data_IF_032682436917
#
_entry.id   IF_032682436917
#
_cell.length_a   1.000
_cell.length_b   1.000
_cell.length_c   1.000
_cell.angle_alpha   90.00
_cell.angle_beta   90.00
_cell.angle_gamma   90.00
#
_symmetry.space_group_name_H-M   'P 1'
#
loop_
_entity.id
_entity.type
_entity.pdbx_description
1 polymer ?
#
# COMPACT_ATOMS: atom_id res chain seq x y z
N UNK A 1 10.09 -19.72 -3.83
CA UNK A 1 8.87 -18.95 -4.65
C UNK A 1 9.54 -18.17 -5.61
N UNK A 2 9.04 -17.63 -6.22
CA UNK A 2 9.88 -16.14 -6.89
C UNK A 2 8.79 -15.18 -6.82
N UNK A 3 9.54 -13.43 -6.95
CA UNK A 3 8.73 -12.51 -6.38
C UNK A 3 9.32 -11.62 -7.33
N UNK A 4 8.57 -10.56 -8.21
CA UNK A 4 8.94 -9.44 -8.76
C UNK A 4 9.13 -8.55 -8.10
N UNK A 5 11.08 -7.81 -7.89
CA UNK A 5 11.15 -6.99 -6.65
C UNK A 5 10.54 -5.54 -7.12
N UNK A 6 10.53 -5.28 -8.16
CA UNK A 6 10.12 -4.22 -8.87
C UNK A 6 8.72 -3.91 -8.63
N UNK A 7 7.61 -5.07 -8.56
CA UNK A 7 6.58 -4.80 -8.26
C UNK A 7 6.37 -4.30 -6.77
N UNK A 8 6.56 -4.72 -5.99
CA UNK A 8 7.12 -4.29 -4.74
C UNK A 8 7.15 -3.02 -4.44
N UNK A 9 8.88 -2.95 -5.25
CA UNK A 9 8.78 -0.91 -4.47
C UNK A 9 7.69 -0.20 -5.46
N UNK A 10 7.42 -0.65 -6.81
CA UNK A 10 6.10 0.27 -7.51
C UNK A 10 5.42 0.51 -6.01
N UNK A 11 4.39 -0.69 -5.52
CA UNK A 11 3.43 -0.54 -4.84
C UNK A 11 4.06 0.28 -3.04
N UNK A 12 5.12 0.08 -2.90
CA UNK A 12 5.68 1.10 -1.68
C UNK A 12 5.98 2.21 -1.89
N UNK A 13 6.12 2.81 -3.42
CA UNK A 13 6.08 4.09 -3.91
C UNK A 13 4.85 4.47 -4.16
N UNK A 14 3.92 3.66 -4.48
CA UNK A 14 2.11 4.27 -4.43
C UNK A 14 1.71 4.30 -3.35
N UNK A 15 2.19 3.42 -2.57
CA UNK A 15 1.12 3.74 -1.49
C UNK A 15 1.64 4.90 -0.61
N UNK A 16 3.37 5.25 -0.03
CA UNK A 16 3.84 6.83 0.04
C UNK A 16 3.06 7.61 -1.13
N UNK A 17 3.08 8.09 -1.99
CA UNK A 17 2.60 8.95 -2.85
C UNK A 17 0.98 9.23 -2.27
N UNK A 18 0.29 7.87 -2.35
CA UNK A 18 -1.23 8.66 -1.98
C UNK A 18 -1.08 8.44 -0.41
N UNK A 19 -0.40 8.56 0.63
CA UNK A 19 -0.24 8.88 2.12
C UNK A 19 0.28 10.33 1.91
N UNK A 20 1.34 10.96 1.25
CA UNK A 20 1.87 12.22 1.23
C UNK A 20 0.45 12.98 0.26
N UNK A 21 -0.02 12.57 -0.14
CA UNK A 21 -1.35 13.19 -1.01
C UNK A 21 -2.34 13.79 -0.06
N UNK A 22 -2.75 12.30 0.87
CA UNK A 22 -3.59 12.63 1.71
C UNK A 22 -3.26 13.82 2.82
N UNK A 23 -1.78 13.92 3.15
CA UNK A 23 -1.08 14.44 3.92
C UNK A 23 -1.22 15.83 3.54
N UNK A 24 -1.16 16.11 2.71
CA UNK A 24 -1.11 17.47 2.16
C UNK A 24 -2.59 18.06 1.65
N UNK A 25 -3.68 17.31 1.24
CA UNK A 25 -5.09 17.83 1.51
C UNK A 25 -5.54 17.44 2.36
N UNK A 26 -5.15 16.55 3.33
CA UNK A 26 -5.84 16.69 4.79
C UNK A 26 -7.33 15.89 4.44
N UNK A 27 -6.61 14.85 3.91
CA UNK A 27 -7.83 14.01 3.01
C UNK A 27 -7.86 12.18 3.94
N UNK A 28 -8.34 12.68 5.41
CA UNK A 28 -8.55 11.22 5.89
C UNK A 28 -8.73 9.64 5.33
N UNK A 29 -10.36 10.64 4.91
CA UNK A 29 -10.88 8.91 3.79
C UNK A 29 -9.81 8.46 2.94
N UNK A 30 -8.77 9.16 2.48
CA UNK A 30 -7.91 8.71 1.24
C UNK A 30 -7.13 7.54 2.50
N UNK A 31 -6.78 7.99 3.52
CA UNK A 31 -5.80 6.62 4.51
C UNK A 31 -7.23 5.49 4.59
N UNK A 32 -8.45 5.72 4.40
CA UNK A 32 -9.19 5.01 5.01
C UNK A 32 -9.63 4.23 3.55
N UNK A 33 -9.55 4.47 2.80
CA UNK A 33 -9.50 3.54 1.08
C UNK A 33 -8.10 2.98 1.25
N UNK A 34 -7.32 3.37 1.46
CA UNK A 34 -5.68 2.64 1.09
C UNK A 34 -5.40 1.91 2.09
N UNK A 35 -5.93 1.67 3.54
CA UNK A 35 -6.19 0.77 4.35
C UNK A 35 -7.35 -0.63 3.71
N UNK A 36 -7.66 -0.39 3.45
CA UNK A 36 -8.87 -1.41 2.79
C UNK A 36 -8.38 -1.83 1.55
N UNK A 37 -8.15 -1.34 0.75
CA UNK A 37 -7.41 -1.79 0.44
C UNK A 37 -6.02 -2.42 -0.14
N UNK A 38 -5.15 -2.48 0.82
CA UNK A 38 -4.00 -3.04 1.40
C UNK A 38 -4.28 -4.33 2.01
N UNK A 39 -5.48 -4.08 3.22
CA UNK A 39 -6.11 -5.13 3.81
C UNK A 39 -6.96 -6.74 2.60
N UNK A 40 -7.52 -6.00 1.88
CA UNK A 40 -7.80 -6.76 0.41
C UNK A 40 -6.90 -7.36 -0.71
N UNK A 41 -6.04 -6.50 -0.38
CA UNK A 41 -4.68 -7.43 -1.45
C UNK A 41 -3.61 -8.14 -0.17
N UNK A 42 -4.27 -8.15 0.63
CA UNK A 42 -2.74 -8.85 1.80
C UNK A 42 -3.71 -10.42 2.11
N UNK A 43 -4.96 -10.16 2.13
CA UNK A 43 -5.74 -11.80 1.89
C UNK A 43 -5.68 -12.23 0.36
N UNK A 44 -6.08 -11.35 -0.55
CA UNK A 44 -5.90 -12.05 -1.74
C UNK A 44 -5.13 -10.79 -3.02
N UNK A 45 -3.90 -11.49 -3.20
CA UNK A 45 -2.80 -10.84 -3.95
C UNK A 45 -3.75 -10.36 -5.25
N UNK A 46 -4.94 -10.83 -5.89
CA UNK A 46 -5.26 -11.02 -6.72
C UNK A 46 -5.91 -9.22 -7.33
N UNK A 47 -6.68 -9.23 -6.08
CA UNK A 47 -6.78 -7.58 -5.50
C UNK A 47 -5.82 -6.15 -5.13
N UNK A 48 -4.71 -6.84 -4.98
CA UNK A 48 -3.51 -5.54 -4.78
C UNK A 48 -3.39 -4.88 -5.93
N UNK A 49 -4.22 -3.23 -5.55
CA UNK A 49 -4.47 -2.54 -6.75
C UNK A 49 -3.31 -2.21 -7.34
N UNK A 50 -2.11 -1.86 -6.35
CA UNK A 50 -0.92 -1.17 -7.20
C UNK A 50 0.07 -2.22 -7.79
N UNK A 51 0.23 -3.18 -7.07
CA UNK A 51 0.96 -4.38 -7.74
C UNK A 51 0.28 -4.83 -9.45
N UNK A 52 -0.77 -5.00 -9.58
CA UNK A 52 -1.51 -4.67 -10.50
C UNK A 52 -1.45 -3.61 -11.36
N UNK A 53 -1.94 -2.82 -11.18
CA UNK A 53 -0.95 -1.89 -11.99
C UNK A 53 -0.08 -1.62 -12.81
N UNK A 54 1.12 -2.18 -11.95
CA UNK A 54 2.42 -2.55 -12.35
C UNK A 54 2.35 -3.81 -13.10
N UNK A 55 1.89 -4.70 -12.65
CA UNK A 55 1.63 -5.95 -13.93
C UNK A 55 0.77 -5.52 -15.52
N UNK A 56 0.05 -4.74 -14.97
CA UNK A 56 -0.75 -4.26 -16.38
C UNK A 56 -0.30 -3.01 -17.03
N UNK A 57 0.25 -2.06 -16.19
CA UNK A 57 0.53 -0.61 -17.30
C UNK A 57 1.61 -0.40 -17.40
N UNK A 58 2.76 -0.82 -15.98
CA UNK A 58 4.10 -0.75 -16.04
C UNK A 58 5.37 -1.73 -16.63
N UNK A 59 4.72 -2.81 -16.25
CA UNK A 59 5.44 -4.03 -16.57
C UNK A 59 6.11 -4.53 -17.60
N UNK A 60 7.36 -4.09 -18.33
CA UNK A 60 7.63 -4.47 -19.65
C UNK A 60 8.03 -3.52 -20.50
N UNK A 61 7.27 -2.65 -20.39
CA UNK A 61 6.85 -0.79 -20.66
C UNK A 61 7.87 0.44 -20.07
N UNK A 62 7.53 0.57 -18.74
CA UNK A 62 8.37 1.96 -18.28
C UNK A 62 9.25 1.09 -17.07
N UNK A 63 8.69 -0.39 -16.36
CA UNK A 63 9.62 -0.81 -15.43
C UNK A 63 9.72 -2.38 -15.92
N UNK A 64 11.44 -2.44 -15.78
CA UNK A 64 11.93 -3.39 -16.50
C UNK A 64 11.70 -4.75 -14.84
N UNK A 65 11.13 -6.01 -14.95
CA UNK A 65 10.76 -6.64 -14.08
C UNK A 65 12.43 -7.87 -13.70
N UNK A 66 12.03 -7.54 -12.33
CA UNK A 66 13.06 -8.15 -11.30
C UNK A 66 12.54 -9.09 -10.39
N UNK A 67 13.05 -10.54 -11.21
CA UNK A 67 12.52 -11.77 -10.82
C UNK A 67 13.44 -12.45 -9.92
N UNK A 68 13.33 -12.47 -7.96
CA UNK A 68 14.30 -13.53 -7.83
C UNK A 68 13.58 -14.31 -6.85
N UNK A 69 14.68 -15.51 -6.48
CA UNK A 69 13.66 -15.92 -5.49
C UNK A 69 13.46 -15.40 -4.07
N UNK A 70 12.07 -15.55 -3.66
CA UNK A 70 12.01 -14.79 -2.35
C UNK A 70 10.23 -15.29 -1.98
N UNK A 71 10.06 -15.51 -0.93
CA UNK A 71 9.04 -15.64 -0.27
C UNK A 71 8.20 -14.79 -0.24
N UNK A 72 6.34 -14.89 -1.00
CA UNK A 72 5.80 -13.70 -0.61
C UNK A 72 4.97 -13.67 0.69
N UNK A 73 5.29 -14.23 1.82
CA UNK A 73 4.01 -14.30 2.67
C UNK A 73 4.68 -13.19 3.48
N UNK A 74 5.80 -12.81 3.47
CA UNK A 74 6.10 -11.99 5.06
C UNK A 74 5.62 -10.40 3.80
N UNK A 75 6.10 -10.07 2.90
CA UNK A 75 5.38 -9.01 2.46
C UNK A 75 4.13 -9.15 2.33
N UNK A 76 2.92 -9.84 2.40
CA UNK A 76 1.77 -9.59 2.15
C UNK A 76 1.07 -9.74 3.94
N UNK A 77 1.96 -10.16 4.81
CA UNK A 77 2.05 -9.77 6.34
C UNK A 77 2.02 -8.42 6.52
N UNK A 78 3.55 -8.00 6.13
CA UNK A 78 3.67 -6.23 6.33
C UNK A 78 2.64 -5.44 5.60
N UNK A 79 2.18 -5.75 4.14
CA UNK A 79 1.56 -5.15 4.20
C UNK A 79 0.19 -5.17 4.92
N UNK A 80 -0.50 -6.05 4.94
CA UNK A 80 -1.65 -5.63 6.22
C UNK A 80 -1.58 -5.22 7.70
N UNK A 81 -0.04 -5.07 8.03
CA UNK A 81 0.52 -4.70 9.13
C UNK A 81 0.12 -2.96 8.76
N UNK A 82 0.55 -2.90 7.51
CA UNK A 82 0.61 -1.23 7.16
C UNK A 82 -1.11 -0.77 7.13
N UNK A 83 -1.85 -1.62 6.68
CA UNK A 83 -3.29 -1.35 5.69
C UNK A 83 -3.88 -1.32 7.43
N UNK A 84 -3.74 -2.18 8.17
CA UNK A 84 -4.11 -2.14 9.87
C UNK A 84 -4.03 -0.58 10.49
N UNK A 85 -2.53 -0.16 10.44
CA UNK A 85 -2.12 1.50 10.89
C UNK A 85 -2.69 2.02 10.18
N UNK A 86 -2.94 2.17 8.64
CA UNK A 86 -3.44 3.12 7.85
C UNK A 86 -5.28 3.39 8.24
N UNK A 87 -5.64 2.07 8.46
CA UNK A 87 -7.49 1.97 8.79
C UNK A 87 -7.19 2.76 10.21
N UNK A 88 -6.64 2.43 11.44
CA UNK A 88 -6.55 2.99 12.97
C UNK A 88 -6.51 4.47 12.54
N UNK A 89 -5.38 5.36 11.66
CA UNK A 89 -4.73 6.57 11.28
C UNK A 89 -5.87 7.48 11.25
N UNK A 90 -6.63 6.63 9.84
CA UNK A 90 -7.90 7.58 9.38
C UNK A 90 -9.22 7.29 10.47
N UNK A 91 -9.54 6.50 11.30
CA UNK A 91 -9.77 6.78 12.13
C UNK A 91 -9.64 7.91 13.32
N UNK A 92 -8.65 7.76 13.73
CA UNK A 92 -8.02 8.68 14.54
C UNK A 92 -8.06 10.22 13.89
N UNK A 93 -7.73 10.54 12.69
CA UNK A 93 -8.07 11.58 11.72
C UNK A 93 -9.40 12.28 11.90
N UNK A 94 -10.50 11.24 11.43
CA UNK A 94 -12.10 11.29 11.64
C UNK A 94 -12.24 11.74 12.94
N UNK A 95 -11.74 11.44 14.07
CA UNK A 95 -12.49 11.65 15.44
C UNK A 95 -11.11 13.03 15.88
N UNK A 96 -10.15 13.54 15.18
CA UNK A 96 -10.16 15.14 15.41
C UNK A 96 -8.54 14.62 16.06
N UNK A 97 -8.11 13.63 16.09
CA UNK A 97 -6.72 13.20 17.26
C UNK A 97 -5.63 13.42 15.56
N UNK A 98 -5.21 14.40 15.47
CA UNK A 98 -4.97 15.02 14.19
C UNK A 98 -2.75 14.37 14.47
N UNK A 99 -2.36 14.45 15.35
CA UNK A 99 -1.12 14.22 15.80
C UNK A 99 -0.75 12.71 15.89
N UNK A 100 -1.69 12.01 16.54
CA UNK A 100 -1.87 10.24 16.74
C UNK A 100 -1.98 9.71 15.41
N UNK A 101 -3.33 10.52 14.64
CA UNK A 101 -3.30 9.81 12.99
C UNK A 101 -2.12 10.36 12.35
N UNK A 102 -1.90 11.07 11.96
CA UNK A 102 -0.55 11.16 11.37
C UNK A 102 0.51 10.87 11.80
N UNK A 103 0.85 10.05 12.89
CA UNK A 103 1.99 9.52 13.82
C UNK A 103 2.07 7.78 13.12
N UNK A 104 0.68 7.86 12.93
CA UNK A 104 0.43 5.96 12.94
C UNK A 104 0.49 5.83 11.08
N UNK A 105 0.29 6.74 10.30
CA UNK A 105 0.08 7.03 9.03
C UNK A 105 1.95 6.74 8.07
#
# INVERSE_FOLDING_TARGET
>A
MTVDRNALRTNQVAILVVVAVAFVLDAPWLLLLLGLALEVGALDPRFAVFQQFYHRVLRGRIVRPDVRPDDPAPHRFAQGLGGAFLLAASVALLGGATVVGWSLA
#
